data_IF_264135540458
#
_entry.id   IF_264135540458
#
_cell.length_a   1.000
_cell.length_b   1.000
_cell.length_c   1.000
_cell.angle_alpha   90.00
_cell.angle_beta   90.00
_cell.angle_gamma   90.00
#
_symmetry.space_group_name_H-M   'P 1'
#
loop_
_entity.id
_entity.type
_entity.pdbx_description
1 polymer ?
#
# COMPACT_ATOMS: atom_id res chain seq x y z
N UNK A 1 -2.09 13.26 -24.18
CA UNK A 1 -0.08 12.93 -23.86
C UNK A 1 -0.83 11.30 -23.52
N UNK A 2 -0.09 10.00 -24.22
CA UNK A 2 -0.05 8.94 -23.75
C UNK A 2 0.24 8.60 -22.17
N UNK A 3 -0.34 7.72 -21.70
CA UNK A 3 -0.78 7.24 -20.34
C UNK A 3 0.70 6.39 -20.33
N UNK A 4 1.96 6.75 -19.65
CA UNK A 4 3.14 5.81 -19.81
C UNK A 4 2.55 4.90 -18.80
N UNK A 5 1.89 4.51 -17.41
CA UNK A 5 1.42 3.80 -16.50
C UNK A 5 -0.20 3.57 -16.75
N UNK A 6 -0.42 2.00 -16.46
CA UNK A 6 -1.89 1.93 -16.82
C UNK A 6 -2.24 1.23 -14.99
N UNK A 7 -1.79 0.75 -14.64
CA UNK A 7 -1.86 0.39 -13.12
C UNK A 7 -0.80 0.67 -12.19
N UNK A 8 -1.02 1.43 -11.61
CA UNK A 8 -0.30 2.40 -10.55
C UNK A 8 -0.96 1.86 -8.95
N UNK A 9 0.23 1.42 -8.22
CA UNK A 9 -0.22 1.26 -6.75
C UNK A 9 0.53 2.49 -5.83
N UNK A 10 0.05 2.97 -5.04
CA UNK A 10 0.58 3.49 -3.73
C UNK A 10 0.70 3.21 -2.46
N UNK A 11 1.85 2.66 -2.30
CA UNK A 11 1.87 1.93 -0.78
C UNK A 11 2.65 2.31 0.13
N UNK A 12 3.30 1.89 1.14
CA UNK A 12 3.94 2.59 2.59
C UNK A 12 3.10 2.04 4.04
N UNK A 13 3.94 2.86 4.99
CA UNK A 13 2.76 2.50 6.20
C UNK A 13 2.12 2.90 6.36
N UNK A 14 0.68 2.54 7.63
CA UNK A 14 -0.27 3.03 8.19
C UNK A 14 -0.02 4.07 8.35
N UNK A 15 -1.00 5.41 7.41
CA UNK A 15 -1.00 7.05 8.10
C UNK A 15 -0.32 7.61 7.07
N UNK A 16 0.29 7.56 5.98
CA UNK A 16 1.68 7.84 5.42
C UNK A 16 0.91 8.66 4.19
N UNK A 17 -0.69 8.22 4.03
CA UNK A 17 -1.13 9.38 3.23
C UNK A 17 -1.34 8.40 1.83
N UNK A 18 -1.58 7.04 1.38
CA UNK A 18 -1.51 6.26 0.59
C UNK A 18 -2.88 6.45 -0.44
N UNK A 19 -4.25 6.83 0.66
CA UNK A 19 -5.19 6.89 -0.15
C UNK A 19 -5.75 8.26 -0.72
N UNK A 20 -4.88 9.33 -0.25
CA UNK A 20 -5.17 11.02 -0.55
C UNK A 20 -4.39 10.77 -2.08
N UNK A 21 -2.76 10.61 -2.07
CA UNK A 21 -2.36 10.37 -3.50
C UNK A 21 -3.22 9.60 -4.26
N UNK A 22 -3.43 8.09 -3.86
CA UNK A 22 -3.94 7.49 -5.17
C UNK A 22 -5.60 7.72 -5.44
N UNK A 23 -6.28 8.49 -4.95
CA UNK A 23 -7.71 9.66 -5.32
C UNK A 23 -6.50 10.43 -6.25
N UNK A 24 -5.92 11.46 -6.23
CA UNK A 24 -5.40 12.68 -6.72
C UNK A 24 -4.90 11.81 -8.18
N UNK A 25 -4.05 10.74 -7.88
CA UNK A 25 -3.53 10.08 -9.39
C UNK A 25 -5.01 9.70 -10.10
N UNK A 26 -5.80 9.13 -9.90
CA UNK A 26 -7.02 8.48 -10.32
C UNK A 26 -7.59 9.76 -10.75
N UNK A 27 -7.70 10.84 -10.05
CA UNK A 27 -8.44 12.06 -11.00
C UNK A 27 -7.72 12.54 -11.88
N UNK A 28 -6.51 12.82 -11.52
CA UNK A 28 -5.41 13.41 -12.74
C UNK A 28 -5.19 12.55 -14.16
N UNK A 29 -5.35 11.23 -13.81
CA UNK A 29 -5.21 10.04 -14.71
C UNK A 29 -6.26 9.59 -15.26
N UNK A 30 -7.72 10.41 -14.61
CA UNK A 30 -8.93 10.03 -15.12
C UNK A 30 -9.03 8.39 -15.20
N UNK A 31 -8.26 7.61 -14.20
CA UNK A 31 -8.78 6.20 -13.80
C UNK A 31 -9.59 5.78 -12.86
N UNK A 32 -10.08 4.33 -12.82
CA UNK A 32 -10.53 3.90 -11.70
C UNK A 32 -9.58 4.13 -10.69
N UNK A 33 -10.47 3.91 -9.28
CA UNK A 33 -9.87 3.61 -7.75
C UNK A 33 -10.13 2.57 -7.72
N UNK A 34 -9.17 1.87 -6.63
CA UNK A 34 -8.80 0.74 -6.02
C UNK A 34 -8.28 1.08 -4.85
N UNK A 35 -9.20 1.25 -3.52
CA UNK A 35 -8.85 1.33 -2.25
C UNK A 35 -8.88 -0.10 -1.40
N UNK A 36 -8.12 -0.04 -0.64
CA UNK A 36 -8.61 -1.02 0.66
C UNK A 36 -9.43 -0.36 1.67
N UNK A 37 -10.36 -1.55 1.99
CA UNK A 37 -11.44 -0.95 2.67
C UNK A 37 -11.31 -2.08 4.52
N UNK A 38 -10.31 -1.54 5.32
CA UNK A 38 -10.42 -2.56 6.25
C UNK A 38 -11.34 -2.37 7.17
N UNK A 39 -12.60 -1.44 7.10
CA UNK A 39 -14.11 -0.98 7.68
C UNK A 39 -14.64 -2.31 7.39
N UNK A 40 -14.30 -2.88 6.37
CA UNK A 40 -15.28 -4.39 5.96
C UNK A 40 -15.02 -5.64 6.16
N UNK A 41 -13.66 -5.64 7.01
CA UNK A 41 -12.92 -6.98 7.71
C UNK A 41 -13.64 -7.21 9.02
N UNK A 42 -14.72 -7.72 9.26
CA UNK A 42 -15.23 -8.38 10.08
C UNK A 42 -14.76 -9.09 11.20
N UNK A 43 -13.49 -9.12 11.02
CA UNK A 43 -12.64 -9.72 12.02
C UNK A 43 -11.42 -8.74 12.58
N UNK A 44 -11.57 -7.68 12.56
CA UNK A 44 -10.82 -6.43 12.31
C UNK A 44 -10.90 -6.10 14.29
N UNK A 45 -12.02 -5.18 14.35
CA UNK A 45 -12.13 -5.31 15.49
C UNK A 45 -11.71 -6.54 17.00
N UNK A 46 -12.18 -7.55 16.89
CA UNK A 46 -12.01 -8.70 17.17
C UNK A 46 -10.34 -8.64 17.20
N UNK A 47 -9.56 -8.35 16.48
CA UNK A 47 -7.84 -8.41 16.41
C UNK A 47 -7.59 -7.60 17.34
N UNK A 48 -8.22 -6.29 17.43
CA UNK A 48 -7.56 -5.15 18.37
C UNK A 48 -7.38 -6.06 19.52
N UNK A 49 -9.02 -6.15 19.95
CA UNK A 49 -9.36 -7.01 21.52
C UNK A 49 -8.14 -8.38 22.11
N UNK A 50 -8.43 -9.28 20.43
CA UNK A 50 -7.36 -9.99 20.97
C UNK A 50 -6.40 -10.89 20.21
N UNK A 51 -5.42 -9.81 19.53
CA UNK A 51 -4.80 -9.95 18.75
C UNK A 51 -4.21 -11.72 18.32
N UNK A 52 -3.76 -12.69 19.05
CA UNK A 52 -3.07 -14.11 18.99
C UNK A 52 -4.72 -14.79 18.92
N UNK A 53 -5.49 -14.43 19.11
CA UNK A 53 -6.73 -15.36 18.58
C UNK A 53 -7.28 -14.99 17.04
N UNK A 54 -7.18 -13.70 16.35
CA UNK A 54 -7.73 -13.63 15.51
C UNK A 54 -7.01 -12.81 14.38
N UNK A 55 -5.35 -12.71 14.59
CA UNK A 55 -4.82 -12.48 13.74
C UNK A 55 -4.72 -13.55 12.45
N UNK A 56 -4.75 -14.85 12.25
CA UNK A 56 -5.31 -15.47 10.90
C UNK A 56 -6.34 -14.85 10.35
N UNK A 57 -7.63 -15.10 11.13
CA UNK A 57 -8.82 -14.95 10.01
C UNK A 57 -8.98 -13.32 10.28
N UNK A 58 -8.14 -12.56 10.72
CA UNK A 58 -7.92 -11.39 10.04
C UNK A 58 -7.36 -11.06 8.85
N UNK A 59 -6.17 -11.81 8.81
CA UNK A 59 -5.28 -11.62 7.34
C UNK A 59 -5.78 -12.22 6.59
N UNK A 60 -6.60 -13.51 6.55
CA UNK A 60 -7.36 -14.43 5.68
C UNK A 60 -8.28 -13.59 5.25
N UNK A 61 -9.73 -12.76 5.76
CA UNK A 61 -10.26 -12.19 5.49
C UNK A 61 -9.86 -10.41 4.60
N UNK A 62 -8.22 -10.20 4.64
CA UNK A 62 -8.14 -9.47 4.12
C UNK A 62 -7.61 -9.70 2.59
N UNK A 63 -6.61 -10.73 2.55
CA UNK A 63 -6.42 -11.42 1.26
C UNK A 63 -7.81 -12.08 0.41
N UNK A 64 -8.78 -12.39 1.04
CA UNK A 64 -9.83 -12.80 0.34
C UNK A 64 -10.57 -11.25 -0.05
N UNK A 65 -10.76 -10.36 0.60
CA UNK A 65 -11.46 -8.93 0.27
C UNK A 65 -10.64 -8.54 -0.73
N UNK A 66 -9.17 -8.39 -1.03
CA UNK A 66 -8.26 -8.09 -1.85
C UNK A 66 -8.02 -8.63 -3.21
N UNK A 67 -8.42 -9.72 -2.93
CA UNK A 67 -8.15 -10.59 -4.44
C UNK A 67 -9.45 -10.43 -5.03
N UNK A 68 -10.82 -10.67 -4.40
CA UNK A 68 -11.70 -10.01 -4.97
C UNK A 68 -12.16 -8.68 -5.47
N UNK A 69 -11.84 -7.72 -5.22
CA UNK A 69 -11.33 -6.40 -5.69
C UNK A 69 -10.53 -6.42 -7.17
N UNK A 70 -9.29 -7.68 -6.77
CA UNK A 70 -8.29 -7.06 -8.01
C UNK A 70 -9.23 -7.82 -9.14
N UNK A 71 -9.87 -8.95 -9.00
CA UNK A 71 -10.70 -10.07 -9.52
C UNK A 71 -11.46 -9.19 -10.73
N UNK A 72 -12.17 -8.37 -9.86
CA UNK A 72 -13.40 -7.57 -10.33
C UNK A 72 -12.57 -6.70 -11.46
N UNK A 73 -11.74 -6.33 -11.35
CA UNK A 73 -10.85 -5.38 -11.98
C UNK A 73 -9.51 -5.93 -13.61
N UNK A 74 -9.80 -6.77 -12.99
CA UNK A 74 -9.23 -8.19 -14.32
C UNK A 74 -9.84 -7.93 -15.58
N UNK A 75 -11.68 -7.45 -15.94
CA UNK A 75 -12.11 -7.99 -16.73
C UNK A 75 -12.15 -6.50 -17.78
N UNK A 76 -12.03 -7.39 -18.99
CA UNK A 76 -11.22 -6.49 -20.14
C UNK A 76 -11.64 -5.28 -20.52
N UNK A 77 -13.29 -4.88 -19.97
CA UNK A 77 -13.54 -3.99 -20.33
C UNK A 77 -12.82 -2.41 -19.66
N UNK A 78 -12.27 -2.62 -18.47
CA UNK A 78 -12.43 -2.02 -17.11
C UNK A 78 -11.21 -1.18 -16.95
N UNK A 79 -9.85 -2.34 -18.48
CA UNK A 79 -8.81 -1.80 -18.57
C UNK A 79 -8.38 -0.97 -19.24
N UNK A 80 -9.39 -0.06 -20.09
CA UNK A 80 -8.90 0.79 -20.96
C UNK A 80 -8.82 2.99 -19.99
N UNK A 81 -9.49 2.67 -19.14
CA UNK A 81 -8.95 3.65 -18.32
C UNK A 81 -7.99 3.88 -17.25
N UNK A 82 -7.57 2.85 -17.38
CA UNK A 82 -6.49 2.86 -15.92
C UNK A 82 -6.83 2.41 -14.72
N UNK A 83 -5.90 2.21 -13.96
CA UNK A 83 -6.32 2.03 -12.12
C UNK A 83 -5.23 2.67 -11.45
N UNK A 84 -5.89 3.13 -10.55
CA UNK A 84 -5.07 3.51 -9.23
C UNK A 84 -5.30 2.80 -7.77
N UNK A 85 -4.67 2.14 -7.12
CA UNK A 85 -4.85 1.45 -5.86
C UNK A 85 -3.73 2.09 -4.98
N UNK A 86 -4.61 1.68 -3.50
CA UNK A 86 -3.98 2.37 -2.47
C UNK A 86 -3.38 1.06 -1.64
N UNK A 87 -3.15 -0.19 -2.63
CA UNK A 87 -2.58 -1.39 -1.90
C UNK A 87 -2.32 -2.16 -2.47
N UNK A 88 -0.89 -2.72 -2.20
CA UNK A 88 0.13 -3.53 -2.81
C UNK A 88 -0.53 -4.82 -2.32
N UNK A 89 -0.73 -5.99 -2.71
CA UNK A 89 -1.37 -6.90 -2.05
C UNK A 89 -0.12 -7.98 -1.45
N UNK A 90 0.97 -8.20 -2.19
CA UNK A 90 2.61 -7.93 -1.48
C UNK A 90 2.63 -8.26 -0.16
N UNK A 91 2.11 -6.36 0.07
CA UNK A 91 2.33 -6.19 1.62
C UNK A 91 1.40 -7.08 2.55
N UNK A 92 0.52 -8.19 2.09
CA UNK A 92 -0.41 -8.60 3.03
C UNK A 92 0.43 -9.87 3.64
N UNK A 93 2.06 -10.45 3.08
CA UNK A 93 2.26 -11.55 3.60
C UNK A 93 3.59 -10.64 4.62
N UNK A 94 3.59 -9.27 4.39
CA UNK A 94 4.44 -8.70 5.57
C UNK A 94 3.73 -8.91 6.58
N UNK A 95 2.38 -8.23 6.90
CA UNK A 95 1.96 -8.29 8.01
C UNK A 95 1.21 -9.48 8.60
N UNK A 96 0.93 -10.55 7.74
CA UNK A 96 0.87 -12.34 7.97
C UNK A 96 2.22 -12.69 8.82
N UNK A 97 3.69 -12.81 8.35
CA UNK A 97 4.97 -12.77 8.75
C UNK A 97 4.93 -11.63 10.49
N UNK A 98 4.33 -10.70 10.70
CA UNK A 98 4.17 -9.77 11.70
C UNK A 98 3.44 -10.23 12.65
N UNK A 99 2.33 -10.95 12.15
CA UNK A 99 0.99 -11.10 13.38
C UNK A 99 0.60 -12.58 13.46
N UNK A 100 1.51 -13.56 12.60
CA UNK A 100 1.04 -15.44 12.85
C UNK A 100 2.28 -15.66 13.34
N UNK A 101 1.85 -17.07 14.23
CA UNK A 101 2.11 -17.91 14.47
C UNK A 101 2.91 -18.59 13.38
N UNK A 102 4.62 -19.13 13.52
CA UNK A 102 5.28 -19.90 12.36
C UNK A 102 3.91 -20.83 11.69
N UNK A 103 3.26 -21.62 12.63
CA UNK A 103 2.67 -22.55 11.55
C UNK A 103 1.76 -22.03 10.91
N UNK A 104 0.49 -20.75 11.44
CA UNK A 104 -0.17 -20.12 10.93
C UNK A 104 0.39 -19.66 9.40
N UNK A 105 1.40 -18.92 9.32
CA UNK A 105 2.24 -17.82 8.61
C UNK A 105 2.31 -19.21 7.82
N UNK A 106 2.76 -20.19 7.75
CA UNK A 106 2.95 -21.15 6.39
C UNK A 106 2.06 -21.57 6.09
N UNK A 107 1.29 -21.99 6.51
CA UNK A 107 -0.33 -22.22 5.74
C UNK A 107 -0.86 -20.75 5.43
N UNK A 108 -0.89 -19.60 5.94
CA UNK A 108 -1.27 -18.24 4.77
C UNK A 108 -0.21 -18.14 3.74
N UNK A 109 0.60 -18.54 3.67
CA UNK A 109 1.84 -18.78 2.80
C UNK A 109 1.60 -19.36 1.36
N UNK A 110 1.21 -20.67 1.86
CA UNK A 110 0.44 -21.89 1.10
C UNK A 110 -0.76 -21.30 0.23
N UNK A 111 -1.86 -20.62 1.08
CA UNK A 111 -3.09 -20.18 0.47
C UNK A 111 -2.93 -18.97 -0.67
N UNK A 112 -1.65 -18.09 -0.26
CA UNK A 112 -1.67 -16.29 -0.63
C UNK A 112 -0.89 -17.52 -1.91
N UNK A 113 0.14 -17.98 -2.06
CA UNK A 113 0.91 -18.65 -3.68
C UNK A 113 -0.49 -19.32 -4.40
N UNK A 114 -1.14 -19.91 -3.66
CA UNK A 114 -2.01 -20.45 -4.64
C UNK A 114 -3.38 -19.67 -5.10
N UNK A 115 -3.37 -18.82 -4.64
CA UNK A 115 -4.33 -17.28 -4.73
C UNK A 115 -4.19 -16.52 -5.64
N UNK A 116 -2.65 -16.37 -6.11
CA UNK A 116 -2.26 -14.99 -6.48
C UNK A 116 -1.04 -14.93 -7.55
N UNK A 117 -1.39 -16.11 -8.29
CA UNK A 117 -1.09 -16.90 -9.52
C UNK A 117 -1.18 -16.12 -10.56
N UNK A 118 -2.23 -15.48 -10.83
CA UNK A 118 -2.70 -14.99 -12.12
C UNK A 118 -3.42 -13.52 -12.21
N UNK A 119 -3.12 -12.74 -11.16
CA UNK A 119 -3.06 -11.48 -10.63
C UNK A 119 -2.55 -10.40 -11.60
N UNK A 120 -3.03 -9.20 -11.40
CA UNK A 120 -2.52 -8.23 -12.81
C UNK A 120 -1.52 -7.51 -12.16
N UNK A 121 -0.30 -7.25 -12.36
CA UNK A 121 0.64 -6.83 -11.94
C UNK A 121 0.83 -5.10 -12.02
N UNK A 122 1.43 -4.23 -11.10
CA UNK A 122 1.16 -2.72 -11.29
C UNK A 122 1.84 -2.73 -12.48
N UNK A 123 1.85 -1.71 -13.51
CA UNK A 123 3.48 -0.98 -13.97
C UNK A 123 4.24 -0.11 -13.36
N UNK A 124 3.70 0.44 -11.94
CA UNK A 124 4.53 1.42 -11.25
C UNK A 124 3.76 1.27 -10.00
N UNK A 125 4.98 1.03 -9.06
CA UNK A 125 4.83 1.15 -7.66
C UNK A 125 5.30 2.40 -7.19
N UNK A 126 4.47 3.11 -6.41
CA UNK A 126 4.61 4.08 -5.81
C UNK A 126 4.78 4.36 -4.24
N UNK A 127 6.48 4.07 -3.53
CA UNK A 127 6.05 3.54 -1.75
C UNK A 127 6.69 4.71 -1.27
N UNK A 128 5.27 5.21 -0.56
CA UNK A 128 5.63 6.35 0.42
C UNK A 128 6.38 5.87 1.55
N UNK A 129 7.73 6.72 1.66
CA UNK A 129 8.40 6.45 3.00
C UNK A 129 8.59 7.58 3.95
N UNK A 130 8.86 7.58 5.64
CA UNK A 130 9.27 8.44 6.23
C UNK A 130 10.03 7.49 7.76
N UNK A 131 10.69 8.17 8.08
CA UNK A 131 10.93 8.22 9.62
C UNK A 131 10.00 7.63 10.58
N UNK A 132 10.54 6.20 11.06
CA UNK A 132 9.53 5.49 11.99
C UNK A 132 9.32 7.08 13.65
N UNK A 133 10.20 7.83 13.53
CA UNK A 133 10.05 8.99 14.50
C UNK A 133 8.76 9.69 14.08
N UNK A 134 8.55 10.22 12.71
CA UNK A 134 8.14 11.18 11.91
C UNK A 134 6.13 10.58 11.78
N UNK A 135 6.71 8.94 11.19
CA UNK A 135 5.49 8.29 11.22
C UNK A 135 4.42 8.23 12.40
N UNK A 136 5.09 7.94 13.96
CA UNK A 136 4.89 7.73 14.89
C UNK A 136 3.89 9.19 15.41
N UNK A 137 4.85 10.09 15.57
CA UNK A 137 4.21 11.65 15.81
C UNK A 137 3.06 12.09 14.50
N UNK A 138 3.27 11.45 13.23
CA UNK A 138 2.00 12.16 12.20
C UNK A 138 0.79 11.42 12.44
N UNK A 139 1.17 9.87 12.80
CA UNK A 139 -0.45 9.33 12.94
C UNK A 139 -1.18 10.35 14.36
N UNK A 140 0.08 10.32 15.31
CA UNK A 140 -0.74 10.95 16.65
C UNK A 140 -1.30 12.04 16.76
N UNK A 141 -0.53 13.46 15.18
CA UNK A 141 -1.67 14.20 14.99
C UNK A 141 -2.64 14.21 14.21
N UNK A 142 -2.94 13.54 13.31
CA UNK A 142 -4.21 13.16 12.68
C UNK A 142 -4.94 12.20 13.18
N UNK A 143 -5.12 11.65 14.48
CA UNK A 143 -6.05 11.30 15.11
C UNK A 143 -6.72 9.81 14.05
N UNK A 144 -5.96 9.33 13.45
CA UNK A 144 -6.39 8.44 12.45
C UNK A 144 -7.53 7.39 13.29
N UNK A 145 -8.84 6.87 13.04
CA UNK A 145 -9.56 6.20 13.72
C UNK A 145 -9.07 4.83 14.27
N UNK A 146 -8.43 4.07 13.38
CA UNK A 146 -7.88 2.61 13.93
C UNK A 146 -6.61 2.19 14.17
N UNK A 147 -6.16 3.52 13.63
CA UNK A 147 -4.44 3.15 14.38
C UNK A 147 -4.09 3.74 15.64
N UNK A 148 -4.47 4.48 16.68
CA UNK A 148 -4.46 4.60 17.97
C UNK A 148 -4.14 3.34 18.80
N UNK A 149 -4.91 2.39 18.34
CA UNK A 149 -4.95 0.87 18.86
C UNK A 149 -3.38 -0.14 18.52
N UNK A 150 -3.08 0.30 17.73
CA UNK A 150 -1.88 0.28 17.43
C UNK A 150 -0.89 0.74 17.89
N UNK A 151 -0.21 -0.09 18.63
CA UNK A 151 1.09 0.81 19.44
C UNK A 151 2.27 1.47 18.94
N UNK A 152 2.97 1.97 19.51
CA UNK A 152 4.01 2.84 19.05
C UNK A 152 5.24 1.77 18.46
N UNK A 153 5.46 0.61 19.05
CA UNK A 153 5.91 -0.39 18.71
C UNK A 153 5.76 -1.18 17.37
N UNK A 154 4.88 -1.46 17.25
CA UNK A 154 4.42 -2.46 16.42
C UNK A 154 4.23 -1.07 14.84
N UNK A 155 4.12 0.14 14.89
CA UNK A 155 3.86 0.94 13.58
C UNK A 155 5.79 1.06 13.44
N UNK A 156 6.20 1.58 14.49
CA UNK A 156 8.38 1.23 14.17
C UNK A 156 8.27 0.02 13.74
N UNK A 157 7.81 -1.24 13.92
CA UNK A 157 8.42 -2.49 13.39
C UNK A 157 7.94 -2.73 12.03
N UNK A 158 6.50 -1.95 11.51
CA UNK A 158 5.69 -1.99 10.55
C UNK A 158 6.80 -1.11 9.27
N UNK A 159 7.28 0.20 9.69
CA UNK A 159 7.97 1.20 9.19
C UNK A 159 9.53 0.26 8.57
N UNK A 160 9.95 -0.07 9.72
CA UNK A 160 11.47 -1.09 8.91
C UNK A 160 10.53 -2.51 7.87
N UNK A 161 9.86 -3.15 8.26
CA UNK A 161 9.68 -3.84 7.56
C UNK A 161 9.16 -3.59 6.32
N UNK A 162 8.33 -2.66 5.95
CA UNK A 162 8.26 -2.13 4.39
C UNK A 162 9.61 -1.54 3.99
N UNK A 163 10.51 -0.42 4.93
CA UNK A 163 12.21 -0.56 4.36
C UNK A 163 12.65 -1.65 3.48
N UNK A 164 12.76 -2.64 4.03
CA UNK A 164 13.21 -4.17 3.90
C UNK A 164 12.48 -4.77 2.75
N UNK A 165 11.03 -4.93 2.41
CA UNK A 165 10.59 -5.38 1.94
C UNK A 165 11.36 -4.55 0.39
N UNK A 166 10.77 -3.14 0.23
CA UNK A 166 11.04 -2.21 -0.68
C UNK A 166 12.05 -2.57 -0.84
N UNK A 167 13.33 -2.57 0.05
CA UNK A 167 14.73 -2.66 -0.63
C UNK A 167 15.02 -3.69 -1.71
N UNK A 168 14.25 -4.72 -1.38
CA UNK A 168 14.44 -6.16 -2.20
C UNK A 168 13.55 -6.10 -3.32
N UNK A 169 12.52 -5.49 -3.65
CA UNK A 169 10.94 -5.54 -4.38
C UNK A 169 11.78 -5.56 -5.88
N UNK A 170 11.28 -6.44 -6.75
CA UNK A 170 11.71 -6.18 -8.03
C UNK A 170 10.42 -6.52 -9.14
N UNK A 171 9.42 -6.47 -8.67
CA UNK A 171 8.00 -7.32 -9.46
C UNK A 171 7.68 -6.03 -10.25
N UNK A 172 7.96 -4.70 -10.03
CA UNK A 172 7.63 -3.75 -10.75
C UNK A 172 9.05 -2.79 -10.91
N UNK A 173 8.58 -1.91 -11.45
CA UNK A 173 9.41 -0.20 -11.60
C UNK A 173 8.87 0.27 -10.10
N UNK A 174 9.55 0.69 -9.01
CA UNK A 174 9.42 1.25 -7.69
C UNK A 174 9.80 2.98 -7.89
N UNK A 175 9.12 3.82 -7.43
CA UNK A 175 9.41 4.96 -6.93
C UNK A 175 9.24 5.05 -5.44
N UNK A 176 10.55 5.40 -5.12
CA UNK A 176 10.47 5.72 -3.88
C UNK A 176 10.47 7.02 -3.13
N UNK A 177 9.33 7.31 -2.69
CA UNK A 177 9.15 8.97 -1.93
C UNK A 177 9.32 8.96 -0.83
N UNK A 178 9.94 10.22 -0.23
CA UNK A 178 9.70 10.82 0.80
C UNK A 178 8.57 11.77 1.76
N UNK A 179 7.85 11.69 2.11
CA UNK A 179 7.04 12.39 2.80
C UNK A 179 7.59 13.11 4.01
N UNK A 180 7.85 13.31 4.20
CA UNK A 180 8.39 14.43 5.65
C UNK A 180 8.31 15.72 5.06
N UNK A 181 9.30 15.98 3.88
CA UNK A 181 8.79 17.63 3.36
C UNK A 181 7.56 17.67 2.26
N UNK A 182 7.26 17.28 1.92
CA UNK A 182 6.15 16.81 0.64
C UNK A 182 4.18 17.13 1.59
N UNK A 183 3.81 17.92 1.08
CA UNK A 183 2.73 17.76 1.32
C UNK A 183 1.65 17.80 0.09
N UNK A 184 1.51 16.12 -0.48
CA UNK A 184 1.18 15.53 -1.72
C UNK A 184 -0.53 16.13 -2.19
N UNK A 185 -1.62 16.77 -0.78
CA UNK A 185 -2.48 17.33 -1.02
C UNK A 185 -2.28 18.86 -1.95
N UNK A 186 -1.40 19.93 -1.10
CA UNK A 186 -1.11 20.91 -2.63
C UNK A 186 -0.59 20.05 -3.62
N UNK A 187 -0.87 21.56 -4.73
CA UNK A 187 -0.70 21.11 -6.42
C UNK A 187 0.60 21.07 -6.52
N UNK A 188 1.32 22.71 -5.99
CA UNK A 188 3.04 22.59 -6.15
C UNK A 188 3.90 20.65 -5.99
N UNK A 189 3.15 20.46 -4.60
CA UNK A 189 3.70 19.00 -4.78
C UNK A 189 3.55 18.03 -5.18
N UNK A 190 2.32 17.63 -5.84
CA UNK A 190 1.66 16.72 -6.91
C UNK A 190 2.31 17.07 -7.44
N UNK A 191 2.43 18.01 -8.04
CA UNK A 191 2.87 18.52 -10.08
C UNK A 191 4.62 18.18 -9.90
N UNK A 192 5.43 18.01 -9.01
CA UNK A 192 6.80 17.87 -8.67
C UNK A 192 6.38 16.57 -8.66
N UNK A 193 5.69 15.39 -7.98
CA UNK A 193 5.39 13.91 -8.29
C UNK A 193 4.98 13.52 -9.49
N UNK A 194 4.52 13.72 -10.25
CA UNK A 194 3.54 13.88 -11.61
C UNK A 194 5.09 14.19 -12.23
N UNK A 195 5.97 15.09 -12.62
CA UNK A 195 7.06 15.66 -13.33
C UNK A 195 7.89 13.85 -12.88
N UNK A 196 8.04 13.85 -11.99
CA UNK A 196 8.88 12.63 -11.30
C UNK A 196 8.80 11.15 -11.93
N UNK A 197 7.33 10.86 -11.87
CA UNK A 197 6.55 9.84 -12.09
C UNK A 197 6.73 9.89 -14.30
N UNK A 198 6.60 11.23 -14.36
CA UNK A 198 6.82 11.24 -16.52
C UNK A 198 8.17 11.33 -16.79
N UNK A 199 8.98 11.05 -16.08
CA UNK A 199 10.92 11.69 -16.36
C UNK A 199 11.39 9.91 -15.63
N UNK A 200 10.40 9.26 -15.13
CA UNK A 200 11.28 7.92 -14.47
C UNK A 200 11.56 6.78 -15.89
N UNK A 201 12.72 6.19 -15.60
CA UNK A 201 13.19 5.48 -16.91
C UNK A 201 13.79 4.51 -16.31
N UNK A 202 14.80 4.66 -14.53
CA UNK A 202 14.49 3.27 -13.54
C UNK A 202 13.93 2.60 -13.45
N UNK A 203 14.02 1.05 -13.26
CA UNK A 203 13.24 -0.10 -12.52
C UNK A 203 13.28 1.07 -10.76
N UNK A 204 13.88 1.31 -10.30
CA UNK A 204 14.03 1.77 -8.96
C UNK A 204 14.45 3.48 -9.21
N UNK A 205 13.53 4.00 -8.22
CA UNK A 205 14.23 5.90 -8.46
C UNK A 205 13.88 6.41 -6.52
N UNK A 206 14.41 7.40 -6.17
CA UNK A 206 14.04 8.27 -5.16
C UNK A 206 13.64 9.48 -5.35
N UNK A 207 12.60 9.81 -4.73
CA UNK A 207 12.06 11.04 -4.68
C UNK A 207 12.21 12.31 -3.31
N UNK A 208 13.24 12.86 -3.14
CA UNK A 208 13.07 14.10 -1.80
C UNK A 208 12.95 15.33 -2.36
N UNK A 209 12.10 16.18 -1.73
CA UNK A 209 11.99 17.48 -2.07
C UNK A 209 13.09 18.11 -1.45
N UNK A 210 13.75 18.65 -2.70
CA UNK A 210 14.83 19.35 -2.34
C UNK A 210 16.13 18.91 -3.28
N UNK A 211 16.32 18.06 -3.80
CA UNK A 211 17.20 16.88 -4.55
C UNK A 211 17.28 17.61 -5.81
#
# INVERSE_FOLDING_TARGET
>A
MSRQYRYIVVEGPSGVGKTALARRLAEHYQSRLLLDAPEDNPFLPRFYADPQRYALPTQLAFLFQRLRQLEETAQPDLFDSGLAADFLLEKDALFAELLLSNDEYSLYLDLYQKLTSNLPQPDLVICLQASPNWLVEHVRRHNYPHLPQVGDGLLRRLAQRYSSFFYRYQDAPLLMVNVEHLQLEQDADFALLLRRINEMRGQREFFNKGD
#
